data_IF_794907569807
#
_entry.id   IF_794907569807
#
_cell.length_a   1.000
_cell.length_b   1.000
_cell.length_c   1.000
_cell.angle_alpha   90.00
_cell.angle_beta   90.00
_cell.angle_gamma   90.00
#
_symmetry.space_group_name_H-M   'P 1'
#
loop_
_entity.id
_entity.type
_entity.pdbx_description
1 polymer ?
#
# COMPACT_ATOMS: atom_id res chain seq x y z
N UNK A 1 10.54 1.72 17.07
CA UNK A 1 9.50 1.32 16.51
C UNK A 1 8.33 2.63 16.42
N UNK A 2 8.23 3.85 16.76
CA UNK A 2 7.60 4.43 16.98
C UNK A 2 7.62 6.02 16.01
N UNK A 3 9.15 6.53 15.98
CA UNK A 3 9.31 7.07 14.40
C UNK A 3 9.06 6.96 13.31
N UNK A 4 9.14 5.66 13.24
CA UNK A 4 8.63 5.14 11.98
C UNK A 4 7.21 4.71 11.70
N UNK A 5 6.82 4.47 12.72
CA UNK A 5 5.18 4.52 12.34
C UNK A 5 4.68 6.05 12.87
N UNK A 6 5.25 7.00 13.51
CA UNK A 6 4.33 8.35 13.71
C UNK A 6 4.72 8.36 14.98
N UNK A 7 5.77 8.31 15.85
CA UNK A 7 5.70 8.85 17.53
C UNK A 7 6.90 9.22 17.77
N UNK A 8 6.72 10.30 18.74
CA UNK A 8 8.44 11.34 18.84
C UNK A 8 9.42 10.77 20.21
N UNK A 9 9.92 11.28 20.07
CA UNK A 9 11.63 11.00 20.55
C UNK A 9 11.71 10.58 22.03
N UNK A 10 10.55 10.25 22.82
CA UNK A 10 10.82 10.07 24.15
C UNK A 10 11.05 8.79 24.58
N UNK A 11 10.98 7.65 23.52
CA UNK A 11 11.04 6.36 24.13
C UNK A 11 12.16 5.44 23.86
N UNK A 12 13.73 6.04 23.88
CA UNK A 12 14.85 5.33 23.95
C UNK A 12 15.18 5.01 25.50
N UNK A 13 14.69 5.69 26.21
CA UNK A 13 14.69 5.62 27.62
C UNK A 13 14.04 4.42 28.10
N UNK A 14 12.04 4.65 28.28
CA UNK A 14 11.94 3.47 28.28
C UNK A 14 12.38 1.67 27.67
N UNK A 15 12.64 1.73 26.59
CA UNK A 15 13.24 0.17 26.12
C UNK A 15 14.37 -0.48 27.16
N UNK A 16 15.06 0.69 27.30
CA UNK A 16 16.72 -0.05 27.95
C UNK A 16 16.25 -0.33 29.55
N UNK A 17 15.33 0.34 29.94
CA UNK A 17 15.15 0.00 31.32
C UNK A 17 13.96 -0.87 31.58
N UNK A 18 13.68 -1.50 30.47
CA UNK A 18 12.65 -3.06 30.85
C UNK A 18 13.45 -3.96 30.05
N UNK A 19 14.96 -3.71 29.38
CA UNK A 19 15.51 -4.89 28.65
C UNK A 19 16.63 -5.53 29.44
N UNK A 20 16.45 -4.00 30.86
CA UNK A 20 18.00 -5.08 31.52
C UNK A 20 16.78 -5.84 32.47
N UNK A 21 15.47 -5.49 32.69
CA UNK A 21 14.92 -6.23 33.89
C UNK A 21 14.60 -7.46 34.29
N UNK A 22 14.29 -8.28 32.62
CA UNK A 22 13.97 -9.64 32.53
C UNK A 22 14.91 -10.37 32.05
N UNK A 23 15.86 -10.85 32.06
CA UNK A 23 16.75 -11.82 31.67
C UNK A 23 16.52 -13.50 30.57
N UNK A 24 14.87 -13.29 30.39
CA UNK A 24 14.54 -14.41 29.59
C UNK A 24 14.83 -13.93 27.71
N UNK A 25 15.71 -14.85 27.19
CA UNK A 25 16.58 -14.77 25.78
C UNK A 25 15.08 -14.84 24.85
N UNK A 26 13.88 -15.63 25.38
CA UNK A 26 13.19 -15.55 24.50
C UNK A 26 11.94 -14.16 23.97
N UNK A 27 11.76 -13.51 24.64
CA UNK A 27 11.12 -12.05 24.53
C UNK A 27 11.68 -11.10 24.15
N UNK A 28 12.68 -11.10 24.33
CA UNK A 28 13.57 -10.14 23.18
C UNK A 28 13.66 -10.22 21.31
N UNK A 29 13.40 -11.44 21.15
CA UNK A 29 13.42 -12.03 20.04
C UNK A 29 12.47 -11.80 18.96
N UNK A 30 11.32 -11.40 18.95
CA UNK A 30 9.96 -11.49 18.29
C UNK A 30 10.24 -9.80 17.99
N UNK A 31 10.37 -8.98 19.02
CA UNK A 31 10.38 -7.50 18.29
C UNK A 31 12.01 -7.30 16.94
N UNK A 32 12.55 -7.93 17.70
CA UNK A 32 13.88 -7.89 16.59
C UNK A 32 13.61 -8.83 15.04
N UNK A 33 13.13 -9.93 15.15
CA UNK A 33 12.39 -10.63 13.47
C UNK A 33 12.08 -9.42 13.19
N UNK A 34 11.14 -8.82 13.68
CA UNK A 34 10.00 -7.79 13.08
C UNK A 34 11.01 -6.62 12.29
N UNK A 35 11.91 -6.15 13.00
CA UNK A 35 13.30 -4.91 12.54
C UNK A 35 13.32 -5.91 11.05
N UNK A 36 14.37 -6.86 11.47
CA UNK A 36 15.05 -7.64 10.59
C UNK A 36 14.30 -7.84 9.41
N UNK A 37 12.92 -8.73 9.43
CA UNK A 37 11.97 -8.65 8.07
C UNK A 37 12.15 -7.18 7.31
N UNK A 38 11.51 -6.21 8.32
CA UNK A 38 11.43 -5.16 7.57
C UNK A 38 12.43 -4.63 6.59
N UNK A 39 13.62 -4.64 7.50
CA UNK A 39 15.05 -4.70 6.80
C UNK A 39 15.26 -4.92 5.68
N UNK A 40 15.14 -6.30 5.52
CA UNK A 40 15.14 -7.14 4.57
C UNK A 40 13.91 -7.23 3.56
N UNK A 41 13.07 -6.60 4.10
CA UNK A 41 11.97 -5.97 2.65
C UNK A 41 12.38 -5.18 2.24
N UNK A 42 13.40 -4.24 2.02
CA UNK A 42 14.28 -3.12 1.44
C UNK A 42 14.73 -3.66 0.13
N UNK A 43 15.54 -4.99 0.12
CA UNK A 43 16.25 -5.87 -0.35
C UNK A 43 15.70 -5.86 -1.48
N UNK A 44 16.20 -5.96 -2.82
CA UNK A 44 15.78 -6.67 -4.17
C UNK A 44 15.48 -7.85 -3.96
N UNK A 45 16.27 -8.92 -3.28
CA UNK A 45 16.15 -9.95 -3.47
C UNK A 45 14.79 -10.57 -1.94
N UNK A 46 13.79 -11.08 -2.30
CA UNK A 46 12.75 -11.50 -1.45
C UNK A 46 13.11 -12.50 -0.90
N UNK A 47 13.84 -13.04 -1.02
CA UNK A 47 13.94 -14.56 -0.57
C UNK A 47 14.85 -14.32 1.19
N UNK A 48 15.35 -13.33 1.29
CA UNK A 48 15.68 -13.75 2.84
C UNK A 48 14.73 -12.91 4.00
N UNK A 49 13.96 -11.97 2.92
CA UNK A 49 12.65 -11.58 4.13
C UNK A 49 11.70 -12.61 3.96
N UNK A 50 11.55 -13.48 3.26
CA UNK A 50 10.27 -14.58 2.97
C UNK A 50 10.90 -15.73 3.85
N UNK A 51 12.22 -16.27 4.15
CA UNK A 51 12.43 -16.91 5.17
C UNK A 51 12.75 -16.60 6.38
N UNK A 52 13.02 -14.95 6.54
CA UNK A 52 12.52 -13.97 7.82
C UNK A 52 11.16 -14.34 8.59
N UNK A 53 10.31 -13.53 7.74
CA UNK A 53 8.73 -13.93 7.59
C UNK A 53 8.44 -15.11 8.24
N UNK A 54 8.56 -16.15 7.55
CA UNK A 54 8.36 -17.88 8.34
C UNK A 54 9.17 -18.23 9.46
N UNK A 55 10.19 -17.58 10.07
CA UNK A 55 10.12 -17.88 11.22
C UNK A 55 9.98 -16.85 12.08
N UNK A 56 9.63 -15.73 12.12
CA UNK A 56 8.65 -14.83 13.00
C UNK A 56 7.17 -15.12 13.21
N UNK A 57 6.49 -15.57 12.17
CA UNK A 57 5.31 -16.28 12.08
C UNK A 57 5.18 -17.52 12.86
N UNK A 58 6.30 -18.81 12.57
CA UNK A 58 6.11 -19.26 13.53
C UNK A 58 6.76 -18.95 14.89
N UNK A 59 7.90 -18.05 15.37
CA UNK A 59 7.95 -17.97 16.57
C UNK A 59 6.48 -17.43 17.60
N UNK A 60 5.83 -16.65 16.44
CA UNK A 60 4.84 -15.95 16.65
C UNK A 60 3.46 -17.06 17.31
N UNK A 61 3.48 -18.24 16.69
CA UNK A 61 3.02 -19.53 17.01
C UNK A 61 3.36 -20.32 18.55
N UNK A 62 4.92 -20.62 17.97
CA UNK A 62 5.28 -21.33 19.35
C UNK A 62 5.05 -20.34 20.92
N UNK A 63 4.55 -18.87 20.81
CA UNK A 63 4.76 -18.39 22.02
C UNK A 63 2.86 -17.66 22.25
N UNK A 64 2.22 -18.23 21.02
CA UNK A 64 0.39 -18.82 21.50
C UNK A 64 0.08 -16.71 21.22
N UNK A 65 0.88 -16.15 20.60
CA UNK A 65 0.43 -14.52 20.38
C UNK A 65 -0.80 -14.37 19.95
N UNK A 66 -1.59 -15.20 19.05
CA UNK A 66 -2.61 -15.32 18.46
C UNK A 66 -3.87 -15.39 19.48
N UNK A 67 -3.52 -15.88 20.84
CA UNK A 67 -4.90 -15.76 22.00
C UNK A 67 -4.50 -14.68 23.01
N UNK A 68 -3.53 -13.36 23.15
CA UNK A 68 -3.37 -12.24 23.83
C UNK A 68 -4.20 -11.74 24.23
N UNK A 69 -5.31 -11.28 23.63
CA UNK A 69 -6.45 -10.56 23.64
C UNK A 69 -7.54 -11.17 24.27
N UNK A 70 -7.53 -12.84 24.20
CA UNK A 70 -8.46 -13.34 25.11
C UNK A 70 -8.17 -14.02 26.41
N UNK A 71 -6.75 -14.16 26.52
CA UNK A 71 -6.07 -14.18 28.08
C UNK A 71 -6.51 -13.09 29.05
N UNK A 72 -6.38 -11.99 28.19
CA UNK A 72 -6.82 -10.83 29.48
C UNK A 72 -7.50 -10.86 29.89
N UNK A 73 -8.93 -11.76 29.56
CA UNK A 73 -10.12 -11.78 30.77
C UNK A 73 -10.25 -13.30 31.21
N UNK A 74 -9.14 -14.58 31.10
CA UNK A 74 -10.03 -15.20 31.59
C UNK A 74 -8.33 -15.53 32.56
N UNK A 75 -7.23 -15.18 32.17
CA UNK A 75 -6.12 -15.56 33.16
C UNK A 75 -5.33 -14.88 33.78
N UNK A 76 -5.71 -14.26 34.80
CA UNK A 76 -5.33 -13.68 35.66
C UNK A 76 -3.99 -14.40 37.34
N UNK A 77 -3.91 -15.78 37.12
CA UNK A 77 -3.79 -16.78 38.04
C UNK A 77 -2.80 -17.85 37.80
N UNK A 78 -2.34 -17.96 36.74
CA UNK A 78 -1.86 -19.97 36.23
C UNK A 78 -0.39 -19.73 35.57
N UNK A 79 -0.02 -18.44 35.14
CA UNK A 79 1.38 -18.34 34.12
C UNK A 79 2.39 -17.46 35.34
N UNK A 80 2.99 -17.54 36.06
CA UNK A 80 3.83 -16.66 36.73
C UNK A 80 5.33 -16.95 36.40
N UNK A 81 5.36 -17.30 35.33
CA UNK A 81 6.25 -17.66 34.58
C UNK A 81 6.99 -17.23 33.53
N UNK A 82 7.53 -16.32 32.68
CA UNK A 82 7.76 -15.72 31.60
C UNK A 82 7.36 -14.33 31.79
N UNK A 83 8.29 -13.04 31.75
CA UNK A 83 8.39 -11.97 30.62
C UNK A 83 7.46 -11.34 30.19
N UNK A 84 7.23 -10.17 30.24
CA UNK A 84 6.42 -9.33 29.30
C UNK A 84 5.85 -9.94 27.87
N UNK A 85 4.60 -10.52 28.07
CA UNK A 85 4.07 -10.65 26.69
C UNK A 85 4.46 -9.79 25.31
N UNK A 86 4.77 -10.52 24.05
CA UNK A 86 4.55 -9.58 23.10
C UNK A 86 3.64 -8.75 22.78
N UNK A 87 3.31 -7.66 22.71
CA UNK A 87 2.59 -6.33 22.45
C UNK A 87 1.60 -6.65 21.43
N UNK A 88 0.35 -6.80 21.77
CA UNK A 88 -0.72 -6.55 20.27
C UNK A 88 -0.19 -5.84 19.34
N UNK A 89 0.40 -4.68 19.39
CA UNK A 89 0.97 -4.05 18.19
C UNK A 89 2.19 -5.06 17.01
N UNK A 90 2.86 -5.63 18.14
CA UNK A 90 3.71 -6.23 17.14
C UNK A 90 3.39 -7.50 16.41
N UNK A 91 1.96 -7.86 17.07
CA UNK A 91 1.43 -8.66 16.04
C UNK A 91 1.09 -8.41 14.89
N UNK A 92 -0.17 -7.02 14.98
CA UNK A 92 -0.52 -6.04 14.05
C UNK A 92 0.55 -5.67 12.89
N UNK A 93 2.00 -5.49 13.47
CA UNK A 93 2.85 -5.14 12.51
C UNK A 93 3.31 -6.49 11.82
N UNK A 94 3.65 -7.96 12.46
CA UNK A 94 3.87 -9.12 11.56
C UNK A 94 3.11 -9.19 10.71
N UNK A 95 1.19 -9.11 10.79
CA UNK A 95 0.09 -8.85 9.89
C UNK A 95 0.25 -8.27 8.94
N UNK A 96 0.74 -6.69 8.84
CA UNK A 96 0.68 -5.55 8.34
C UNK A 96 2.14 -6.26 7.01
N UNK A 97 3.60 -6.56 7.85
CA UNK A 97 4.25 -7.05 6.66
C UNK A 97 4.13 -8.66 6.31
N UNK A 98 3.54 -9.09 6.35
CA UNK A 98 3.20 -10.45 5.56
C UNK A 98 2.77 -10.15 4.73
N UNK A 99 1.26 -9.20 5.02
CA UNK A 99 0.71 -8.61 3.87
C UNK A 99 1.56 -7.69 2.42
N UNK A 100 2.04 -7.25 2.78
CA UNK A 100 2.99 -6.93 1.71
C UNK A 100 3.80 -7.73 1.24
N UNK A 101 4.34 -8.25 1.93
CA UNK A 101 5.45 -9.70 1.69
C UNK A 101 4.53 -10.62 0.32
N UNK A 102 3.36 -10.33 0.95
CA UNK A 102 2.52 -11.50 0.04
C UNK A 102 2.10 -10.49 -1.52
N UNK A 103 2.04 -9.32 -1.61
CA UNK A 103 1.71 -8.53 -2.42
C UNK A 103 2.82 -8.55 -3.22
N UNK A 104 3.71 -8.54 -2.80
CA UNK A 104 5.49 -8.57 -3.52
C UNK A 104 5.43 -9.55 -4.08
N UNK A 105 5.54 -10.92 -3.27
CA UNK A 105 5.86 -12.23 -3.71
C UNK A 105 4.08 -12.92 -4.97
N UNK A 106 3.37 -11.92 -4.79
CA UNK A 106 2.58 -12.88 -5.56
C UNK A 106 1.83 -14.39 -4.83
N UNK A 107 2.24 -14.59 -3.57
CA UNK A 107 2.44 -16.03 -2.63
C UNK A 107 0.74 -15.59 -1.67
N UNK A 108 0.21 -16.72 -1.10
CA UNK A 108 -0.87 -16.66 -0.30
C UNK A 108 -0.44 -16.07 0.96
N UNK A 109 -1.15 -15.34 2.33
CA UNK A 109 -0.58 -15.75 3.42
C UNK A 109 -0.84 -16.70 4.36
N UNK A 110 0.42 -16.66 5.57
CA UNK A 110 -0.24 -17.67 5.90
C UNK A 110 -0.98 -17.45 7.50
N UNK A 111 -0.79 -16.15 8.00
CA UNK A 111 -1.64 -15.84 8.87
C UNK A 111 -2.93 -15.49 8.48
N UNK A 112 -3.99 -16.73 8.82
CA UNK A 112 -5.45 -16.29 8.21
C UNK A 112 -5.99 -15.81 9.63
N UNK A 113 -6.72 -14.83 9.10
CA UNK A 113 -8.16 -13.99 10.29
C UNK A 113 -8.97 -14.78 10.73
N UNK A 114 -9.31 -16.00 9.73
CA UNK A 114 -10.57 -16.87 10.16
C UNK A 114 -9.62 -18.27 11.22
N UNK A 115 -8.54 -18.83 10.35
CA UNK A 115 -7.76 -19.99 11.38
C UNK A 115 -7.39 -19.09 12.50
N UNK A 116 -6.25 -18.63 12.42
CA UNK A 116 -5.61 -17.54 13.56
C UNK A 116 -7.03 -16.62 14.09
N UNK A 117 -7.35 -17.22 15.47
CA UNK A 117 -8.63 -16.63 16.08
C UNK A 117 -7.21 -15.08 16.54
N UNK A 118 -6.79 -14.40 15.62
CA UNK A 118 -6.39 -12.91 16.59
C UNK A 118 -7.01 -12.11 16.59
N UNK A 119 -7.81 -12.35 17.81
CA UNK A 119 -8.17 -11.26 18.72
C UNK A 119 -7.51 -10.20 18.35
N UNK A 120 -7.12 -9.30 17.65
CA UNK A 120 -6.49 -8.15 17.34
C UNK A 120 -7.41 -6.74 18.01
N UNK A 121 -7.24 -6.19 18.67
CA UNK A 121 -7.45 -4.89 19.09
C UNK A 121 -6.86 -4.25 18.35
N UNK A 122 -7.53 -2.96 17.64
CA UNK A 122 -7.01 -1.91 16.94
C UNK A 122 -5.77 -1.29 17.89
N UNK A 123 -4.93 -0.90 17.52
CA UNK A 123 -3.68 0.36 17.91
C UNK A 123 -4.75 1.15 18.96
N UNK A 124 -4.27 0.78 20.15
CA UNK A 124 -5.18 2.64 20.92
C UNK A 124 -4.63 3.77 20.44
N UNK A 125 -5.45 4.78 20.46
CA UNK A 125 -4.81 6.16 20.01
C UNK A 125 -3.91 6.47 20.86
N UNK A 126 -2.94 7.18 20.50
CA UNK A 126 -1.83 8.04 21.54
C UNK A 126 -0.45 7.78 21.17
N UNK A 127 0.67 8.66 22.03
CA UNK A 127 1.84 8.14 21.56
C UNK A 127 2.41 6.92 22.75
N UNK A 128 2.94 6.26 22.90
CA UNK A 128 3.91 5.86 24.04
C UNK A 128 4.50 6.45 24.57
N UNK A 129 3.80 7.26 25.60
CA UNK A 129 4.58 7.90 27.43
C UNK A 129 4.14 7.31 28.05
N UNK A 130 4.95 7.92 29.03
CA UNK A 130 4.88 7.57 30.59
C UNK A 130 3.29 8.34 30.87
N UNK A 131 2.73 8.67 30.14
CA UNK A 131 1.29 9.70 30.16
C UNK A 131 0.58 8.32 29.66
N UNK A 132 0.83 7.58 28.66
CA UNK A 132 -0.12 6.67 27.66
C UNK A 132 -1.10 5.99 28.51
N UNK A 133 -2.40 5.99 28.27
CA UNK A 133 -3.51 5.32 28.62
C UNK A 133 -4.17 4.22 27.73
N UNK A 134 -4.32 3.25 27.88
CA UNK A 134 -4.50 2.21 26.85
C UNK A 134 -6.04 2.14 26.64
N UNK A 135 -6.23 3.22 25.87
CA UNK A 135 -8.32 2.65 25.07
C UNK A 135 -8.64 1.92 24.63
N UNK A 136 -9.89 0.91 24.69
CA UNK A 136 -10.55 0.11 24.74
C UNK A 136 -10.62 0.34 23.27
N UNK A 137 -10.02 -0.44 22.36
CA UNK A 137 -10.00 -0.53 20.68
C UNK A 137 -10.97 -1.74 20.11
N UNK A 138 -11.41 -1.50 19.10
CA UNK A 138 -12.66 -2.66 19.02
C UNK A 138 -11.51 -3.69 18.18
N UNK A 139 -12.35 -5.07 18.60
CA UNK A 139 -11.46 -6.26 17.78
C UNK A 139 -11.44 -6.11 16.08
N UNK A 140 -10.52 -6.25 15.69
CA UNK A 140 -10.24 -6.87 13.87
C UNK A 140 -10.92 -7.72 14.45
N UNK A 141 -12.15 -7.99 13.53
CA UNK A 141 -12.78 -9.66 13.45
C UNK A 141 -13.49 -9.25 11.60
N UNK A 142 -13.55 -10.06 10.84
CA UNK A 142 -14.09 -9.81 9.18
C UNK A 142 -14.75 -8.83 8.83
N UNK A 143 -15.70 -8.38 9.99
CA UNK A 143 -17.01 -7.33 9.48
C UNK A 143 -16.58 -6.16 10.75
N UNK A 144 -15.84 -5.39 10.91
CA UNK A 144 -15.59 -4.56 12.11
C UNK A 144 -16.40 -3.16 11.62
N UNK A 145 -17.50 -3.32 12.23
CA UNK A 145 -18.21 -1.92 12.34
C UNK A 145 -17.49 -0.77 13.11
N UNK A 146 -17.22 -0.28 12.29
CA UNK A 146 -16.40 1.02 12.98
C UNK A 146 -17.41 2.43 12.49
N UNK A 147 -17.71 2.70 13.99
CA UNK A 147 -18.92 3.68 14.13
C UNK A 147 -17.71 5.40 13.60
N UNK A 148 -18.08 6.10 13.12
CA UNK A 148 -17.52 7.51 12.57
C UNK A 148 -16.97 8.09 13.92
N UNK A 149 -17.97 8.21 15.28
CA UNK A 149 -16.88 8.46 16.74
C UNK A 149 -15.65 7.61 16.80
N UNK A 150 -15.24 6.15 16.39
CA UNK A 150 -14.09 5.76 16.77
C UNK A 150 -12.87 6.39 16.57
N UNK A 151 -12.30 6.76 17.63
CA UNK A 151 -10.62 7.66 17.62
C UNK A 151 -9.86 6.10 17.06
N UNK A 152 -9.47 6.63 15.54
CA UNK A 152 -8.69 4.96 14.88
C UNK A 152 -7.84 6.56 15.09
N UNK A 153 -6.22 5.03 14.94
CA UNK A 153 -5.14 5.71 14.70
C UNK A 153 -4.46 4.95 12.71
N UNK A 154 -3.52 6.26 12.51
CA UNK A 154 -3.44 5.55 11.54
C UNK A 154 -2.58 4.31 11.26
N UNK A 155 -1.99 3.84 12.47
CA UNK A 155 -1.64 2.39 12.13
C UNK A 155 -2.64 1.56 12.16
N UNK A 156 -3.32 1.71 13.35
CA UNK A 156 -4.98 0.92 13.02
C UNK A 156 -5.52 0.65 11.52
N UNK A 157 -5.54 2.02 11.04
CA UNK A 157 -5.50 2.05 9.65
C UNK A 157 -4.75 0.96 8.61
N UNK A 158 -3.63 0.91 8.93
CA UNK A 158 -3.00 0.32 8.35
C UNK A 158 -3.60 -1.19 8.45
N UNK A 159 -3.70 -1.75 9.47
CA UNK A 159 -4.00 -3.34 9.80
C UNK A 159 -5.50 -3.66 9.57
N UNK A 160 -6.58 -2.43 8.92
CA UNK A 160 -7.86 -2.31 8.07
C UNK A 160 -6.62 -2.35 6.97
N UNK A 161 -6.47 -2.04 6.24
CA UNK A 161 -6.08 -1.75 4.73
C UNK A 161 -5.49 -2.77 4.42
N UNK A 162 -4.36 -3.79 5.08
CA UNK A 162 -4.04 -5.12 5.27
C UNK A 162 -5.33 -6.36 5.29
N UNK A 163 -5.94 -6.17 6.16
CA UNK A 163 -7.12 -7.11 5.71
C UNK A 163 -8.05 -6.98 4.59
N UNK A 164 -8.49 -5.40 4.01
CA UNK A 164 -8.93 -5.51 2.89
C UNK A 164 -8.01 -6.00 1.75
N UNK A 165 -6.67 -5.73 1.48
CA UNK A 165 -5.99 -6.04 0.93
C UNK A 165 -5.82 -7.55 0.67
N UNK A 166 -6.16 -8.27 1.62
CA UNK A 166 -5.68 -10.08 1.49
C UNK A 166 -7.15 -10.06 0.95
N UNK A 167 -8.65 -10.09 1.25
CA UNK A 167 -9.67 -9.66 0.42
C UNK A 167 -9.93 -9.74 -1.11
N UNK A 168 -9.62 -8.76 -1.22
CA UNK A 168 -9.38 -8.31 -2.37
C UNK A 168 -8.41 -9.08 -3.00
N UNK A 169 -6.99 -9.44 -2.89
CA UNK A 169 -6.08 -10.30 -3.44
C UNK A 169 -6.84 -11.25 -3.92
N UNK A 170 -7.67 -12.04 -2.77
CA UNK A 170 -8.42 -13.52 -2.42
C UNK A 170 -9.47 -13.54 -3.75
N UNK A 171 -9.89 -12.51 -4.13
CA UNK A 171 -11.15 -11.78 -5.06
C UNK A 171 -10.19 -11.52 -6.58
N UNK A 172 -9.50 -11.44 -6.87
CA UNK A 172 -8.65 -11.26 -8.35
C UNK A 172 -8.01 -12.35 -8.58
N UNK A 173 -7.45 -13.18 -7.49
CA UNK A 173 -6.62 -14.20 -7.44
C UNK A 173 -7.78 -15.66 -8.24
N UNK A 174 -9.15 -15.51 -7.11
CA UNK A 174 -10.17 -16.90 -7.70
C UNK A 174 -11.01 -16.27 -8.95
N UNK A 175 -10.83 -14.87 -9.97
CA UNK A 175 -11.19 -14.65 -11.24
C UNK A 175 -10.05 -14.54 -12.10
N UNK A 176 -8.96 -15.03 -11.59
CA UNK A 176 -7.89 -15.49 -12.36
C UNK A 176 -7.44 -16.73 -12.48
N UNK A 177 -7.87 -17.85 -11.74
CA UNK A 177 -7.43 -18.88 -11.87
C UNK A 177 -8.66 -19.74 -12.17
N UNK A 178 -9.63 -19.31 -12.88
CA UNK A 178 -11.04 -20.01 -13.81
C UNK A 178 -10.63 -20.74 -14.61
N UNK A 179 -9.99 -22.02 -15.03
CA UNK A 179 -9.47 -22.40 -16.34
C UNK A 179 -10.27 -22.05 -17.52
N UNK A 180 -9.98 -22.77 -17.99
CA UNK A 180 -10.79 -22.66 -19.85
C UNK A 180 -11.42 -23.35 -19.91
N UNK A 181 -11.73 -24.64 -19.21
CA UNK A 181 -12.95 -25.88 -19.53
C UNK A 181 -14.01 -25.60 -18.38
N UNK A 182 -13.69 -24.66 -17.16
CA UNK A 182 -14.12 -24.53 -16.29
C UNK A 182 -15.83 -23.82 -16.43
N UNK A 183 -17.18 -24.74 -16.19
CA UNK A 183 -18.09 -23.76 -16.40
C UNK A 183 -18.48 -22.01 -16.04
N UNK A 184 -19.40 -21.70 -16.84
CA UNK A 184 -18.57 -19.72 -17.44
C UNK A 184 -19.47 -19.24 -15.77
N UNK A 185 -18.13 -18.59 -15.34
CA UNK A 185 -17.80 -17.74 -14.17
C UNK A 185 -18.46 -18.65 -13.25
N UNK A 186 -17.44 -18.32 -11.42
CA UNK A 186 -18.01 -18.82 -10.69
C UNK A 186 -19.02 -17.61 -10.25
N UNK A 187 -20.56 -17.71 -10.08
CA UNK A 187 -21.57 -17.10 -9.52
C UNK A 187 -20.93 -16.44 -8.39
N UNK A 188 -21.47 -15.16 -8.32
CA UNK A 188 -21.41 -13.94 -7.56
C UNK A 188 -20.24 -13.22 -7.40
N UNK A 189 -19.53 -13.13 -8.92
CA UNK A 189 -18.31 -12.10 -8.82
C UNK A 189 -18.54 -10.49 -8.77
N UNK A 190 -19.70 -10.05 -9.23
CA UNK A 190 -20.29 -8.62 -9.19
C UNK A 190 -20.68 -8.67 -7.55
N UNK A 191 -21.16 -9.05 -7.30
CA UNK A 191 -21.61 -9.35 -5.68
C UNK A 191 -20.27 -9.28 -4.93
N UNK A 192 -19.66 -9.71 -4.85
CA UNK A 192 -18.28 -9.83 -4.24
C UNK A 192 -17.65 -8.24 -4.60
N UNK A 193 -17.45 -8.36 -5.99
CA UNK A 193 -16.89 -6.93 -5.96
C UNK A 193 -17.26 -5.64 -5.42
N UNK A 194 -18.28 -5.65 -5.67
CA UNK A 194 -19.43 -4.30 -5.14
C UNK A 194 -19.30 -4.23 -3.57
N UNK A 195 -19.76 -5.62 -2.86
CA UNK A 195 -18.94 -5.93 -1.57
C UNK A 195 -17.76 -5.25 -0.98
N UNK A 196 -16.34 -5.51 -2.14
CA UNK A 196 -15.62 -5.12 -1.43
C UNK A 196 -15.04 -3.65 -1.84
N UNK A 197 -16.18 -2.92 -3.18
CA UNK A 197 -15.79 -1.67 -3.47
C UNK A 197 -16.29 -0.67 -2.25
N UNK A 198 -17.88 -1.26 -2.16
CA UNK A 198 -18.36 -0.61 -0.56
C UNK A 198 -17.52 -0.45 0.64
N UNK A 199 -16.89 -1.90 1.03
CA UNK A 199 -16.07 -1.90 1.89
C UNK A 199 -14.83 -0.72 1.78
N UNK A 200 -13.58 -0.93 0.93
CA UNK A 200 -12.88 0.07 0.50
C UNK A 200 -14.02 1.44 0.57
N UNK A 201 -14.73 2.08 -0.08
CA UNK A 201 -15.06 3.33 0.21
C UNK A 201 -15.44 3.77 1.68
N UNK A 202 -16.03 2.69 2.54
CA UNK A 202 -16.50 3.02 4.17
C UNK A 202 -15.21 3.24 5.06
N UNK A 203 -14.32 2.63 4.74
CA UNK A 203 -12.90 2.51 5.33
C UNK A 203 -12.23 3.69 5.01
N UNK A 204 -12.13 4.39 3.37
CA UNK A 204 -11.70 5.60 3.07
C UNK A 204 -12.46 6.54 3.86
N UNK A 205 -13.78 6.61 4.24
CA UNK A 205 -15.07 7.73 5.14
C UNK A 205 -14.41 7.76 6.20
N UNK A 206 -14.83 6.23 6.96
CA UNK A 206 -14.03 6.49 7.96
C UNK A 206 -12.43 6.70 8.62
N UNK A 207 -11.54 6.78 7.63
CA UNK A 207 -10.45 7.35 8.04
C UNK A 207 -9.95 8.11 7.23
N UNK A 208 -11.29 9.55 7.01
CA UNK A 208 -10.53 10.57 5.99
C UNK A 208 -10.00 11.81 6.72
N UNK A 209 -9.87 11.49 8.31
CA UNK A 209 -9.07 12.45 8.88
C UNK A 209 -7.45 12.22 8.65
N UNK A 210 -6.79 11.13 8.60
CA UNK A 210 -6.13 10.12 8.22
C UNK A 210 -5.51 10.47 6.75
N UNK A 211 -6.19 10.13 5.82
CA UNK A 211 -6.17 10.44 4.40
C UNK A 211 -6.33 11.75 3.77
N UNK A 212 -6.31 12.64 4.70
CA UNK A 212 -5.84 14.31 4.10
C UNK A 212 -4.50 14.57 3.50
N UNK A 213 -4.56 15.27 2.77
CA UNK A 213 -2.35 16.17 2.37
C UNK A 213 -2.47 16.24 3.00
N UNK A 214 -2.94 17.15 4.83
CA UNK A 214 -1.95 17.66 6.06
C UNK A 214 -1.45 16.40 6.70
N UNK A 215 -2.51 14.86 7.25
CA UNK A 215 -1.74 14.23 7.45
C UNK A 215 -1.05 12.96 6.52
N UNK A 216 -0.49 12.98 5.26
CA UNK A 216 0.10 12.67 4.42
C UNK A 216 1.28 12.93 4.72
N UNK A 217 1.71 14.46 4.64
CA UNK A 217 3.14 14.91 4.38
C UNK A 217 3.10 14.97 6.08
N UNK A 218 2.39 14.92 7.26
CA UNK A 218 2.93 15.42 8.59
C UNK A 218 3.39 13.68 8.86
N UNK A 219 2.55 12.58 8.30
CA UNK A 219 2.80 11.25 9.43
C UNK A 219 3.08 9.92 8.27
N UNK A 220 4.38 9.26 8.60
CA UNK A 220 4.74 8.23 7.12
C UNK A 220 3.50 7.14 7.29
N UNK A 221 2.76 6.63 8.16
CA UNK A 221 1.84 6.22 7.91
C UNK A 221 0.71 6.22 7.61
N UNK A 222 0.24 7.56 7.46
CA UNK A 222 -1.03 8.09 7.01
C UNK A 222 -1.03 8.18 5.46
N UNK A 223 0.46 8.72 4.87
CA UNK A 223 1.39 8.79 3.30
C UNK A 223 0.50 7.08 3.41
N UNK A 224 1.55 6.29 3.64
CA UNK A 224 1.19 4.91 3.24
C UNK A 224 0.19 3.79 3.21
N UNK A 225 -1.04 4.40 4.18
CA UNK A 225 -2.59 4.21 4.27
C UNK A 225 -3.08 4.69 2.69
N UNK A 226 -2.51 6.27 2.73
CA UNK A 226 -3.70 6.74 1.51
C UNK A 226 -3.25 6.17 0.35
N UNK A 227 -1.84 5.77 -0.35
CA UNK A 227 -1.50 5.31 -1.15
C UNK A 227 -1.53 4.43 -1.61
N UNK A 228 -1.75 3.09 -0.52
CA UNK A 228 -2.14 2.01 -0.65
C UNK A 228 -3.82 1.35 -0.55
N UNK A 229 -4.81 2.76 0.08
CA UNK A 229 -6.05 2.46 -0.03
C UNK A 229 -6.43 3.15 -1.81
N UNK A 230 -6.29 3.96 -2.11
CA UNK A 230 -5.89 4.52 -3.88
C UNK A 230 -5.82 3.09 -4.77
N UNK A 231 -4.22 2.33 -4.17
CA UNK A 231 -4.20 1.47 -5.23
C UNK A 231 -5.14 0.37 -4.79
N UNK A 232 -5.62 -0.34 -3.73
CA UNK A 232 -6.10 -1.23 -3.65
C UNK A 232 -7.26 -0.97 -4.32
N UNK A 233 -8.38 0.16 -4.66
CA UNK A 233 -9.65 0.68 -5.52
C UNK A 233 -9.30 0.67 -6.51
N UNK A 234 -7.80 1.21 -7.17
CA UNK A 234 -7.59 0.92 -8.59
C UNK A 234 -7.99 -0.68 -8.73
N UNK A 235 -6.64 -1.37 -7.88
CA UNK A 235 -6.68 -2.65 -8.44
C UNK A 235 -8.03 -3.71 -8.22
N UNK A 236 -9.17 -3.67 -7.80
CA UNK A 236 -10.03 -3.57 -7.50
C UNK A 236 -10.52 -3.70 -9.39
N UNK A 237 -10.61 -1.96 -9.61
CA UNK A 237 -11.08 -1.41 -10.43
C UNK A 237 -10.87 -2.23 -12.00
N UNK A 238 -9.48 -2.88 -12.04
CA UNK A 238 -8.42 -3.31 -13.01
C UNK A 238 -9.18 -4.46 -13.02
N UNK A 239 -9.41 -5.38 -11.87
CA UNK A 239 -10.16 -6.44 -12.05
C UNK A 239 -11.55 -6.84 -12.95
N UNK A 240 -12.27 -5.90 -12.59
CA UNK A 240 -13.43 -5.17 -13.06
C UNK A 240 -13.85 -4.75 -14.39
N UNK A 241 -12.53 -4.76 -15.12
CA UNK A 241 -12.42 -4.10 -16.55
C UNK A 241 -11.65 -5.69 -17.24
N UNK A 242 -10.81 -6.05 -16.75
CA UNK A 242 -10.66 -7.78 -17.05
C UNK A 242 -11.26 -8.19 -16.95
N UNK A 243 -12.51 -8.70 -16.19
CA UNK A 243 -13.81 -9.70 -15.89
C UNK A 243 -15.03 -8.88 -17.42
N UNK A 244 -15.15 -7.56 -17.02
CA UNK A 244 -16.25 -7.03 -17.82
C UNK A 244 -15.98 -6.97 -19.82
N UNK A 245 -14.36 -7.64 -20.14
CA UNK A 245 -13.75 -7.76 -20.90
C UNK A 245 -13.49 -9.27 -21.43
N UNK A 246 -13.62 -10.04 -20.54
CA UNK A 246 -14.39 -11.42 -20.69
C UNK A 246 -15.79 -12.15 -20.87
N UNK A 247 -16.49 -11.08 -20.64
CA UNK A 247 -17.68 -11.14 -20.28
C UNK A 247 -18.96 -10.71 -21.58
N UNK A 248 -17.65 -9.65 -22.34
CA UNK A 248 -18.09 -9.03 -23.48
C UNK A 248 -19.12 -8.27 -22.75
N UNK A 249 -18.68 -7.21 -21.45
CA UNK A 249 -20.17 -6.65 -21.23
C UNK A 249 -19.86 -5.26 -21.37
N UNK A 250 -21.01 -4.40 -21.74
CA UNK A 250 -21.18 -2.90 -22.08
C UNK A 250 -20.35 -2.03 -22.09
N UNK A 251 -19.65 -1.11 -23.22
CA UNK A 251 -18.59 -0.56 -23.28
C UNK A 251 -18.72 0.95 -21.64
N UNK A 252 -19.71 0.55 -21.35
CA UNK A 252 -20.14 1.76 -20.46
C UNK A 252 -19.55 1.46 -19.21
N UNK A 253 -19.94 0.10 -18.70
CA UNK A 253 -19.38 -0.37 -17.63
C UNK A 253 -17.59 -0.82 -17.27
N UNK A 254 -17.01 -0.73 -18.45
CA UNK A 254 -15.55 -0.39 -18.90
C UNK A 254 -15.06 0.74 -18.51
N UNK A 255 -15.88 1.75 -19.39
CA UNK A 255 -15.15 3.42 -19.16
C UNK A 255 -15.42 3.82 -17.81
N UNK A 256 -16.15 3.62 -16.72
CA UNK A 256 -16.63 4.10 -15.35
C UNK A 256 -15.52 3.49 -15.01
N UNK A 257 -15.25 2.43 -14.94
CA UNK A 257 -14.01 1.40 -14.24
C UNK A 257 -12.67 1.66 -14.54
N UNK A 258 -12.79 2.45 -15.91
CA UNK A 258 -11.63 2.70 -16.31
C UNK A 258 -10.99 4.60 -15.78
N UNK A 259 -12.23 5.16 -16.08
CA UNK A 259 -12.59 6.79 -15.42
C UNK A 259 -11.67 6.62 -13.63
N UNK A 260 -12.55 5.30 -12.98
CA UNK A 260 -11.91 5.16 -11.27
C UNK A 260 -10.47 4.88 -11.43
N UNK A 261 -9.71 4.18 -12.00
CA UNK A 261 -8.55 3.82 -11.88
C UNK A 261 -7.59 5.07 -12.65
N UNK A 262 -8.22 5.70 -13.30
CA UNK A 262 -7.43 7.64 -13.60
C UNK A 262 -7.12 8.24 -12.45
N UNK A 263 -8.76 8.66 -11.75
CA UNK A 263 -8.48 9.45 -10.59
C UNK A 263 -7.78 8.75 -9.58
N UNK A 264 -7.38 7.25 -9.00
CA UNK A 264 -6.93 7.04 -8.38
C UNK A 264 -5.64 7.07 -8.49
N UNK A 265 -5.23 7.00 -10.06
CA UNK A 265 -3.68 6.43 -10.58
C UNK A 265 -2.84 8.15 -10.11
N UNK A 266 -4.11 9.13 -10.17
CA UNK A 266 -3.60 10.63 -10.07
C UNK A 266 -3.65 11.47 -9.00
N UNK A 267 -4.40 10.89 -7.71
CA UNK A 267 -4.77 10.87 -6.35
C UNK A 267 -3.14 10.29 -5.84
N UNK A 268 -2.61 9.33 -6.37
CA UNK A 268 -1.46 8.82 -5.76
C UNK A 268 0.07 9.61 -6.43
N UNK A 269 0.15 10.01 -7.84
CA UNK A 269 0.71 10.77 -8.44
C UNK A 269 0.80 11.63 -7.46
N UNK A 270 -0.45 12.97 -7.03
CA UNK A 270 -0.14 13.95 -6.76
C UNK A 270 0.31 14.17 -5.15
N UNK A 271 -0.49 12.77 -4.11
CA UNK A 271 -0.05 12.69 -2.97
C UNK A 271 1.63 12.65 -2.53
N UNK A 272 2.23 11.51 -3.61
CA UNK A 272 3.52 11.27 -3.64
C UNK A 272 4.24 12.37 -4.02
N UNK A 273 3.77 13.35 -4.73
CA UNK A 273 4.62 14.72 -5.53
C UNK A 273 4.16 15.77 -4.14
N UNK A 274 3.81 15.76 -3.35
CA UNK A 274 3.11 16.66 -2.17
C UNK A 274 4.13 16.11 -1.27
N UNK A 275 4.43 14.72 -0.83
CA UNK A 275 5.36 14.50 -0.37
C UNK A 275 6.94 13.89 -0.78
N UNK A 276 6.90 14.33 -1.57
CA UNK A 276 8.47 14.41 -2.42
C UNK A 276 9.40 15.76 -1.77
N UNK A 277 10.57 15.38 -0.85
CA UNK A 277 11.41 16.07 -0.55
C UNK A 277 11.82 16.65 -1.72
N UNK A 278 12.03 18.49 -1.52
CA UNK A 278 13.04 18.99 -2.39
C UNK A 278 14.84 18.86 -2.07
N UNK A 279 15.20 18.24 -0.98
CA UNK A 279 16.38 17.78 -0.35
C UNK A 279 16.24 16.68 0.02
N UNK A 280 16.45 15.85 -0.11
CA UNK A 280 17.01 14.27 0.51
C UNK A 280 17.53 14.32 1.39
N UNK A 281 16.91 13.83 2.49
CA UNK A 281 17.69 13.07 3.46
C UNK A 281 17.72 11.64 4.00
N UNK A 282 18.25 11.42 4.84
CA UNK A 282 18.01 10.09 5.29
C UNK A 282 17.14 10.12 6.57
N UNK A 283 16.23 9.13 6.21
CA UNK A 283 14.83 9.38 7.14
C UNK A 283 13.96 9.89 6.89
N UNK A 284 13.28 10.59 5.18
CA UNK A 284 12.28 11.25 4.81
C UNK A 284 11.02 10.04 4.96
N UNK A 285 10.07 10.74 4.49
CA UNK A 285 8.68 9.73 3.91
C UNK A 285 8.66 8.78 3.58
N UNK A 286 9.16 9.18 2.21
CA UNK A 286 9.37 8.33 1.25
C UNK A 286 10.77 7.22 1.27
N UNK A 287 11.61 7.30 1.69
CA UNK A 287 12.62 6.72 1.79
C UNK A 287 12.28 5.28 3.43
N UNK A 288 10.92 6.13 4.20
CA UNK A 288 10.74 5.10 5.58
C UNK A 288 9.64 4.23 4.54
N UNK A 289 9.10 4.60 4.09
CA UNK A 289 7.99 3.95 3.16
C UNK A 289 8.39 3.12 2.09
N UNK A 290 9.40 2.94 1.56
CA UNK A 290 9.95 2.53 0.49
C UNK A 290 8.94 0.99 -0.32
N UNK A 291 9.15 0.21 1.27
CA UNK A 291 8.49 -1.10 1.04
C UNK A 291 6.84 -1.17 1.20
N UNK A 292 6.40 -0.14 1.25
CA UNK A 292 5.16 0.07 0.92
C UNK A 292 4.00 0.91 -0.25
N UNK A 293 5.33 1.68 -0.99
CA UNK A 293 4.86 2.39 -2.10
C UNK A 293 5.42 1.73 -3.67
N UNK A 294 6.06 0.93 -3.58
CA UNK A 294 6.88 0.02 -4.47
C UNK A 294 5.06 -0.48 -5.76
N UNK A 295 4.30 -0.98 -4.86
CA UNK A 295 3.31 -1.68 -5.57
C UNK A 295 2.36 -0.75 -6.04
N UNK A 296 1.54 0.68 -5.46
CA UNK A 296 1.00 1.72 -5.65
C UNK A 296 1.79 2.17 -6.71
N UNK A 297 3.13 2.41 -6.24
CA UNK A 297 3.81 2.97 -7.82
C UNK A 297 3.57 2.72 -9.46
N UNK A 298 3.87 1.11 -9.23
CA UNK A 298 3.27 0.58 -10.54
C UNK A 298 2.12 0.21 -11.02
N UNK A 299 0.94 0.04 -10.00
CA UNK A 299 -0.43 0.11 -10.32
C UNK A 299 -0.69 1.42 -10.68
N UNK A 300 -0.13 2.67 -10.38
CA UNK A 300 -0.70 3.88 -11.03
C UNK A 300 -0.19 4.26 -12.21
N UNK A 301 0.96 3.45 -12.38
CA UNK A 301 1.77 3.86 -13.64
C UNK A 301 1.13 3.30 -14.98
N UNK A 302 0.97 2.11 -14.70
CA UNK A 302 -0.27 0.96 -15.19
C UNK A 302 -1.58 1.43 -16.15
N UNK A 303 -2.16 2.41 -15.06
CA UNK A 303 -3.16 3.02 -15.03
C UNK A 303 -3.16 4.45 -15.88
N UNK A 304 -2.64 4.88 -15.89
CA UNK A 304 -1.67 6.48 -16.36
C UNK A 304 -1.41 5.90 -17.86
N UNK A 305 -0.72 5.13 -18.18
CA UNK A 305 -0.24 4.47 -19.57
C UNK A 305 -1.55 4.20 -20.32
N UNK A 306 -2.25 3.32 -19.70
CA UNK A 306 -3.64 3.15 -20.21
C UNK A 306 -4.45 4.79 -20.65
N UNK A 307 -4.85 5.34 -20.11
CA UNK A 307 -5.07 6.56 -19.92
C UNK A 307 -4.56 7.55 -21.07
N UNK A 308 -3.15 7.51 -20.77
CA UNK A 308 -2.37 8.20 -22.30
C UNK A 308 -2.79 7.94 -23.62
N UNK A 309 -2.45 6.03 -23.72
CA UNK A 309 -3.29 5.94 -24.59
C UNK A 309 -4.63 5.99 -25.69
N UNK A 310 -5.57 6.77 -24.73
CA UNK A 310 -6.76 6.99 -24.95
C UNK A 310 -7.20 8.53 -24.79
N UNK A 311 -5.96 9.26 -24.22
CA UNK A 311 -6.20 10.87 -23.83
C UNK A 311 -6.02 11.52 -25.25
N UNK A 312 -6.51 13.09 -25.01
CA UNK A 312 -6.58 13.95 -25.93
C UNK A 312 -5.56 14.75 -25.44
N UNK A 313 -5.00 15.73 -27.11
CA UNK A 313 -3.94 16.65 -26.47
C UNK A 313 -3.60 17.34 -25.33
N UNK A 314 -5.23 17.80 -25.03
CA UNK A 314 -4.98 18.55 -23.86
C UNK A 314 -4.71 17.73 -22.43
N UNK A 315 -5.12 16.87 -22.83
CA UNK A 315 -4.64 15.71 -20.98
C UNK A 315 -3.66 15.31 -21.34
N UNK A 316 -3.01 14.62 -22.58
CA UNK A 316 -1.83 13.92 -22.74
C UNK A 316 -0.78 14.33 -21.88
N UNK A 317 -0.35 15.75 -22.21
CA UNK A 317 0.91 16.13 -21.21
C UNK A 317 0.64 16.24 -19.76
N UNK A 318 -0.18 16.46 -19.30
CA UNK A 318 -0.34 15.77 -17.97
C UNK A 318 -0.45 15.20 -17.03
N UNK A 319 -0.29 13.40 -18.08
CA UNK A 319 -0.61 12.47 -18.02
C UNK A 319 0.26 11.94 -18.07
N UNK A 320 1.51 12.29 -19.46
CA UNK A 320 2.69 11.93 -19.53
C UNK A 320 3.82 12.59 -18.44
N UNK A 321 3.52 14.04 -17.88
CA UNK A 321 3.90 14.47 -16.88
C UNK A 321 3.96 14.04 -15.65
N UNK A 322 3.20 13.00 -15.35
CA UNK A 322 2.81 12.36 -14.23
C UNK A 322 3.60 10.97 -14.03
N UNK A 323 3.67 10.49 -15.28
CA UNK A 323 4.14 9.08 -15.59
C UNK A 323 5.66 9.32 -15.15
N UNK A 324 6.68 10.44 -16.19
CA UNK A 324 7.48 10.72 -15.72
C UNK A 324 8.22 10.77 -14.52
N UNK A 325 7.40 12.04 -13.58
CA UNK A 325 7.57 11.53 -12.22
C UNK A 325 7.60 10.66 -11.40
N UNK A 326 6.63 9.94 -12.03
CA UNK A 326 5.96 8.32 -11.04
C UNK A 326 7.68 7.41 -11.48
N UNK A 327 8.29 7.62 -12.50
CA UNK A 327 9.10 6.57 -12.87
C UNK A 327 10.68 7.43 -12.25
N UNK A 328 10.73 8.72 -12.04
CA UNK A 328 11.50 9.37 -11.32
C UNK A 328 11.93 8.64 -9.31
N UNK A 329 10.37 8.57 -9.06
CA UNK A 329 10.01 8.15 -7.92
C UNK A 329 10.98 6.71 -7.81
N UNK A 330 10.44 5.95 -8.82
CA UNK A 330 10.37 4.40 -8.56
C UNK A 330 12.16 4.35 -8.79
N UNK A 331 13.06 5.02 -9.84
CA UNK A 331 14.34 4.94 -10.11
C UNK A 331 15.33 5.41 -8.97
N UNK A 332 14.43 6.05 -7.14
CA UNK A 332 15.01 6.88 -6.73
C UNK A 332 14.79 6.00 -5.26
N UNK A 333 13.41 5.00 -5.71
CA UNK A 333 12.83 4.24 -4.16
C UNK A 333 13.75 2.86 -4.14
N UNK A 334 14.38 2.44 -5.84
CA UNK A 334 14.51 1.15 -5.80
C UNK A 334 15.63 0.92 -6.91
N UNK A 335 16.92 0.35 -7.05
CA UNK A 335 17.89 0.36 -8.06
C UNK A 335 17.37 0.05 -8.98
N UNK A 336 18.31 0.76 -10.03
CA UNK A 336 17.85 -0.23 -11.84
C UNK A 336 17.75 -1.60 -12.05
N UNK A 337 16.79 -1.78 -12.48
CA UNK A 337 16.65 -2.93 -12.80
C UNK A 337 15.64 -3.66 -11.56
N UNK A 338 15.68 -2.97 -10.64
CA UNK A 338 14.64 -3.52 -9.18
C UNK A 338 13.85 -4.36 -9.63
N UNK A 339 12.51 -5.20 -8.73
CA UNK A 339 11.97 -5.85 -8.57
C UNK A 339 10.40 -4.97 -9.34
N UNK A 340 10.07 -4.00 -8.93
CA UNK A 340 9.41 -3.09 -9.47
C UNK A 340 9.42 -2.71 -10.94
N UNK A 341 10.74 -2.17 -11.24
CA UNK A 341 11.44 -2.00 -12.31
C UNK A 341 10.70 -2.94 -13.11
N UNK A 342 10.72 -4.13 -13.64
CA UNK A 342 10.43 -5.33 -14.31
C UNK A 342 8.76 -5.24 -14.64
N UNK A 343 8.18 -4.58 -13.45
CA UNK A 343 6.54 -4.57 -13.62
C UNK A 343 5.87 -3.71 -14.79
N UNK A 344 6.94 -2.53 -14.81
CA UNK A 344 6.86 -1.47 -15.73
C UNK A 344 7.35 -1.42 -17.04
N UNK A 345 8.48 -2.46 -17.00
CA UNK A 345 9.34 -1.56 -18.23
C UNK A 345 8.90 -1.61 -19.62
N UNK A 346 7.57 -2.15 -19.62
CA UNK A 346 7.21 -1.78 -20.82
C UNK A 346 6.66 0.08 -21.10
N UNK A 347 6.21 0.16 -19.75
CA UNK A 347 5.45 1.36 -19.80
C UNK A 347 6.42 2.46 -19.90
N UNK A 348 8.09 2.37 -19.85
CA UNK A 348 8.50 3.22 -20.03
C UNK A 348 9.56 3.44 -21.38
N UNK A 349 9.43 2.13 -22.28
CA UNK A 349 10.12 2.35 -23.55
C UNK A 349 8.79 3.05 -24.31
N UNK A 350 7.82 2.58 -23.81
CA UNK A 350 6.64 2.92 -24.50
C UNK A 350 6.15 4.72 -24.38
N UNK A 351 6.42 4.89 -23.55
CA UNK A 351 6.12 5.92 -23.05
C UNK A 351 7.39 7.01 -23.80
N UNK A 352 8.64 6.88 -23.77
CA UNK A 352 10.18 7.41 -24.63
C UNK A 352 9.46 7.24 -26.08
N UNK A 353 8.90 6.30 -26.54
CA UNK A 353 8.14 6.52 -28.37
C UNK A 353 7.13 7.13 -28.12
N UNK A 354 6.46 7.14 -27.56
CA UNK A 354 4.80 7.78 -27.69
C UNK A 354 5.91 9.45 -27.61
N UNK A 355 6.93 10.04 -26.79
CA UNK A 355 7.24 11.42 -26.78
C UNK A 355 8.22 11.78 -28.22
N UNK A 356 8.41 10.52 -28.58
CA UNK A 356 9.68 10.80 -29.72
C UNK A 356 8.25 11.38 -30.99
N UNK A 357 7.05 10.73 -30.80
CA UNK A 357 6.16 10.54 -32.14
C UNK A 357 5.44 12.07 -31.98
N UNK A 358 5.31 12.41 -30.40
CA UNK A 358 4.95 13.76 -30.47
C UNK A 358 5.27 15.18 -30.13
N UNK A 359 6.80 14.70 -29.75
CA UNK A 359 8.10 16.06 -30.03
C UNK A 359 8.44 16.44 -31.86
N UNK A 360 8.34 15.23 -32.46
CA UNK A 360 8.29 15.40 -33.67
C UNK A 360 7.04 16.17 -33.90
N UNK A 361 6.12 15.97 -33.73
CA UNK A 361 5.02 16.95 -34.16
C UNK A 361 5.34 17.84 -33.84
N UNK A 362 6.02 18.71 -32.58
CA UNK A 362 5.94 20.18 -31.93
C UNK A 362 7.58 20.31 -32.86
N UNK A 363 8.32 19.78 -33.41
CA UNK A 363 9.21 20.41 -34.04
C UNK A 363 8.78 20.56 -35.37
N UNK A 364 8.14 19.83 -36.43
CA UNK A 364 7.55 20.09 -37.43
C UNK A 364 6.78 21.07 -37.53
N UNK A 365 5.73 21.59 -36.59
CA UNK A 365 4.85 22.76 -36.13
C UNK A 365 5.68 23.97 -36.01
N UNK A 366 7.15 23.77 -35.49
CA UNK A 366 7.73 25.14 -35.15
C UNK A 366 8.73 25.13 -36.35
N UNK A 367 8.76 24.02 -37.40
CA UNK A 367 9.58 24.11 -39.09
C UNK A 367 8.49 25.02 -39.73
N UNK A 368 7.18 25.10 -39.50
CA UNK A 368 6.62 25.49 -40.59
C UNK A 368 6.00 27.19 -39.76
N UNK A 369 6.28 27.09 -38.69
CA UNK A 369 6.14 28.31 -38.37
C UNK A 369 7.25 29.57 -38.68
N UNK A 370 8.23 28.98 -38.50
CA UNK A 370 9.84 29.37 -38.99
C UNK A 370 9.87 29.75 -40.76
N UNK A 371 8.70 28.69 -41.20
CA UNK A 371 8.91 29.21 -42.63
C UNK A 371 8.05 30.37 -43.12
N UNK A 372 6.79 29.96 -42.30
CA UNK A 372 5.64 31.42 -42.96
C UNK A 372 6.44 32.92 -42.32
N UNK A 373 7.17 32.56 -40.98
CA UNK A 373 7.94 33.94 -40.40
C UNK A 373 8.82 34.15 -41.65
N UNK A 374 9.61 33.61 -42.09
CA UNK A 374 10.57 33.76 -43.39
C UNK A 374 9.97 34.36 -44.88
N UNK A 375 8.63 33.66 -44.92
CA UNK A 375 7.84 33.97 -46.22
C UNK A 375 7.16 35.80 -46.16
N UNK A 376 6.99 36.22 -45.00
CA UNK A 376 6.40 37.83 -44.66
C UNK A 376 7.41 38.60 -44.32
N UNK A 377 8.94 38.35 -44.48
CA UNK A 377 10.34 38.90 -44.58
C UNK A 377 10.70 39.44 -45.78
N UNK A 378 10.39 38.36 -46.41
CA UNK A 378 10.39 38.41 -47.88
C UNK A 378 9.36 39.13 -49.02
N UNK A 379 8.46 39.36 -48.54
CA UNK A 379 7.68 40.69 -49.32
C UNK A 379 7.50 41.83 -48.61
N UNK A 380 8.21 42.46 -47.85
CA UNK A 380 8.43 43.87 -47.29
C UNK A 380 9.55 44.21 -47.56
N UNK A 381 10.04 44.29 -49.01
CA UNK A 381 11.59 44.70 -50.04
C UNK A 381 11.52 45.15 -51.27
#
# INVERSE_FOLDING_TARGET
MFKIWGGTDGLDGAWRARSCRTGSILSSRAPCLVFILRYELNDPQLTRAWMTLGRAIRLAQVLDLNHLDHLASICRSTWDLYSPLPTTQEQAALYILETYTSMRAGTPCHIDLAQVRLCLNLASPGELGPDFEDAHMPLLTENVNLTPATHITSYSGLVLMATLSRQCMRHVMQSTIAEPDSPPLRPGFWDRHYALSQAINDRMTVLHAHLSAKASRAHPAAFSLLVNLCALDLYLHEAAIAQADRQDLTPSVVAESRRRCSVDALKIASTIRISYPVSRRDGDILTLQRTFIGWPLVMSMRALWRELRTATDLTADGVAGSLRFLSDVLDAIEGENGYWHHHVAGVGVTLQRWEEEHDGFGSLLRQQDTKTSRLDTRRGT
#
